data_IF_567644969484
#
_entry.id   IF_567644969484
#
_cell.length_a   1.000
_cell.length_b   1.000
_cell.length_c   1.000
_cell.angle_alpha   90.00
_cell.angle_beta   90.00
_cell.angle_gamma   90.00
#
_symmetry.space_group_name_H-M   'P 1'
#
loop_
_entity.id
_entity.type
_entity.pdbx_description
1 polymer ?
#
# COMPACT_ATOMS: atom_id res chain seq x y z
N UNK A 1 -11.31 -32.12 32.05
CA UNK A 1 -11.79 -31.86 30.95
C UNK A 1 -12.89 -33.04 30.47
N UNK A 2 -13.81 -32.58 30.51
CA UNK A 2 -14.61 -33.64 30.41
C UNK A 2 -14.24 -34.31 29.26
N UNK A 3 -14.35 -35.78 28.98
CA UNK A 3 -14.13 -36.39 27.80
C UNK A 3 -15.50 -36.78 27.44
N UNK A 4 -16.09 -36.34 26.67
CA UNK A 4 -17.54 -35.92 25.94
C UNK A 4 -17.32 -37.76 25.71
N UNK A 5 -17.66 -38.83 26.39
CA UNK A 5 -18.18 -40.43 25.78
C UNK A 5 -19.25 -40.25 24.65
N UNK A 6 -18.85 -40.58 23.43
CA UNK A 6 -19.89 -40.84 22.04
C UNK A 6 -19.38 -42.79 21.78
N UNK A 7 -20.67 -43.13 21.14
CA UNK A 7 -21.15 -44.28 20.74
C UNK A 7 -21.19 -44.65 19.47
N UNK A 8 -20.79 -45.44 19.17
CA UNK A 8 -20.75 -46.25 17.52
C UNK A 8 -22.34 -46.03 17.03
N UNK A 9 -23.06 -45.59 16.17
CA UNK A 9 -24.15 -45.38 16.01
C UNK A 9 -24.62 -45.69 14.48
N UNK A 10 -24.28 -47.31 13.56
CA UNK A 10 -24.65 -47.64 12.80
C UNK A 10 -23.51 -46.76 11.58
N UNK A 11 -23.57 -46.88 10.42
CA UNK A 11 -22.73 -46.33 8.86
C UNK A 11 -24.03 -45.69 8.41
N UNK A 12 -23.69 -44.33 7.85
CA UNK A 12 -24.35 -43.81 7.08
C UNK A 12 -23.40 -43.16 5.59
N UNK A 13 -23.86 -43.92 4.25
CA UNK A 13 -23.10 -44.06 2.95
C UNK A 13 -21.69 -44.17 3.06
N UNK A 14 -21.26 -45.33 3.78
CA UNK A 14 -19.98 -45.85 3.99
C UNK A 14 -19.19 -45.29 5.23
N UNK A 15 -19.88 -44.27 6.32
CA UNK A 15 -19.32 -43.42 7.06
C UNK A 15 -19.77 -44.36 8.52
N UNK A 16 -18.96 -43.87 9.21
CA UNK A 16 -19.38 -44.62 10.70
C UNK A 16 -20.08 -43.20 11.36
N UNK A 17 -21.17 -43.41 12.35
CA UNK A 17 -22.03 -42.71 12.68
C UNK A 17 -21.64 -42.64 14.16
N UNK A 18 -21.45 -41.71 14.98
CA UNK A 18 -21.72 -41.77 16.65
C UNK A 18 -22.60 -41.12 17.58
N UNK A 19 -22.77 -41.16 18.29
CA UNK A 19 -24.19 -40.56 18.62
C UNK A 19 -23.24 -39.94 20.30
N UNK A 20 -23.52 -38.71 20.60
CA UNK A 20 -22.76 -37.93 21.90
C UNK A 20 -23.86 -38.86 22.87
N UNK A 21 -23.53 -38.82 24.31
CA UNK A 21 -24.12 -39.90 25.33
C UNK A 21 -24.67 -38.40 26.23
N UNK A 22 -23.93 -37.03 26.27
CA UNK A 22 -24.38 -36.11 27.06
C UNK A 22 -25.89 -35.41 26.55
N UNK A 23 -26.04 -35.00 25.40
CA UNK A 23 -26.63 -34.24 24.43
C UNK A 23 -27.76 -35.08 23.56
N UNK A 24 -27.12 -37.14 22.88
CA UNK A 24 -28.09 -37.75 21.95
C UNK A 24 -27.77 -37.17 20.61
N UNK A 25 -27.31 -35.91 20.35
CA UNK A 25 -26.62 -35.81 19.07
C UNK A 25 -26.31 -36.59 18.40
N UNK A 26 -26.53 -36.83 17.26
CA UNK A 26 -25.93 -37.93 15.76
C UNK A 26 -24.92 -37.61 15.01
N UNK A 27 -23.66 -37.74 14.99
CA UNK A 27 -22.70 -36.86 13.67
C UNK A 27 -22.28 -38.19 13.50
N UNK A 28 -21.16 -37.67 12.10
CA UNK A 28 -20.54 -38.58 11.50
C UNK A 28 -18.99 -38.44 11.75
N UNK A 29 -18.18 -39.66 12.00
CA UNK A 29 -16.67 -39.41 12.68
C UNK A 29 -15.85 -39.38 11.49
N UNK A 30 -14.96 -38.37 11.53
CA UNK A 30 -13.65 -37.62 10.65
C UNK A 30 -13.41 -36.51 11.21
N UNK A 31 -11.98 -36.17 10.65
CA UNK A 31 -11.23 -35.07 11.74
C UNK A 31 -11.62 -33.82 11.13
N UNK A 32 -12.01 -33.27 11.52
CA UNK A 32 -12.87 -31.75 11.59
C UNK A 32 -12.05 -31.33 10.94
N UNK A 33 -12.31 -30.38 9.80
CA UNK A 33 -11.34 -29.29 9.26
C UNK A 33 -11.33 -28.09 10.50
N UNK A 34 -10.15 -28.29 10.94
CA UNK A 34 -9.56 -26.37 11.40
C UNK A 34 -9.74 -25.37 10.46
N UNK A 35 -10.52 -24.16 11.12
CA UNK A 35 -10.43 -22.65 10.03
C UNK A 35 -9.24 -22.23 9.79
N UNK A 36 -8.66 -22.40 11.32
CA UNK A 36 -7.36 -21.45 11.24
C UNK A 36 -6.25 -22.13 10.29
N UNK A 37 -5.79 -23.67 10.28
CA UNK A 37 -5.14 -24.46 10.12
C UNK A 37 -5.25 -24.32 8.00
N UNK A 38 -6.76 -24.15 7.81
CA UNK A 38 -7.07 -24.05 6.42
C UNK A 38 -6.49 -22.86 6.14
N UNK A 39 -6.74 -21.32 6.56
CA UNK A 39 -6.42 -20.39 6.34
C UNK A 39 -4.73 -20.20 6.21
N UNK A 40 -4.27 -20.79 7.16
CA UNK A 40 -2.80 -20.88 6.70
C UNK A 40 -2.35 -21.15 5.79
N UNK A 41 -3.14 -22.55 5.41
CA UNK A 41 -2.46 -23.46 4.55
C UNK A 41 -2.66 -22.86 3.14
N UNK A 42 -3.92 -21.96 3.23
CA UNK A 42 -4.81 -20.85 1.90
C UNK A 42 -3.84 -19.87 1.78
N UNK A 43 -3.30 -19.14 3.30
CA UNK A 43 -2.41 -17.84 2.66
C UNK A 43 -0.72 -17.85 2.47
N UNK A 44 -0.68 -17.76 3.85
CA UNK A 44 0.46 -18.44 3.95
C UNK A 44 1.19 -19.86 3.40
N UNK A 45 0.66 -20.55 2.78
CA UNK A 45 0.75 -22.05 1.87
C UNK A 45 0.53 -22.20 1.21
N UNK A 46 0.12 -20.39 -0.06
CA UNK A 46 -0.22 -20.43 -1.28
C UNK A 46 -1.24 -21.55 -2.07
N UNK A 47 -1.98 -22.03 -1.23
CA UNK A 47 -2.77 -23.68 -1.53
C UNK A 47 -3.86 -23.06 -1.84
N UNK A 48 -4.60 -23.20 -3.36
CA UNK A 48 -5.81 -23.27 -3.97
C UNK A 48 -6.65 -23.80 -3.09
N UNK A 49 -8.18 -23.74 -3.43
CA UNK A 49 -9.28 -24.41 -2.27
C UNK A 49 -9.21 -25.70 -3.68
N UNK A 50 -8.87 -25.74 -4.50
CA UNK A 50 -8.97 -26.82 -5.01
C UNK A 50 -8.32 -28.01 -4.24
N UNK A 51 -6.79 -27.89 -4.27
CA UNK A 51 -5.58 -28.12 -3.42
C UNK A 51 -5.95 -28.36 -2.00
N UNK A 52 -6.95 -27.39 -1.63
CA UNK A 52 -7.29 -28.02 -0.50
C UNK A 52 -8.69 -29.45 0.15
N UNK A 53 -9.23 -28.85 -1.35
CA UNK A 53 -9.71 -29.97 -1.04
C UNK A 53 -9.79 -31.40 -1.88
N UNK A 54 -8.70 -31.53 -2.41
CA UNK A 54 -7.89 -32.97 -2.63
C UNK A 54 -7.47 -33.61 -1.75
N UNK A 55 -6.71 -32.63 -1.12
CA UNK A 55 -5.71 -32.93 0.61
C UNK A 55 -6.81 -33.65 1.41
N UNK A 56 -7.53 -32.54 1.66
CA UNK A 56 -8.91 -32.79 2.89
C UNK A 56 -9.93 -34.02 2.70
N UNK A 57 -9.75 -34.52 1.27
CA UNK A 57 -10.97 -35.09 0.46
C UNK A 57 -12.50 -34.66 0.72
N UNK A 58 -12.71 -33.33 0.46
CA UNK A 58 -13.51 -32.76 0.50
C UNK A 58 -13.86 -32.03 -1.05
N UNK A 59 -15.41 -31.45 -0.64
CA UNK A 59 -15.61 -30.25 -1.97
C UNK A 59 -14.77 -28.96 -1.26
N UNK A 60 -14.74 -28.14 -2.70
CA UNK A 60 -14.32 -26.92 -2.47
C UNK A 60 -14.88 -25.89 -2.13
N UNK A 61 -16.23 -26.18 -1.76
CA UNK A 61 -17.21 -25.67 -1.47
C UNK A 61 -17.56 -25.58 0.29
N UNK A 62 -16.80 -26.93 0.54
CA UNK A 62 -16.67 -26.99 2.18
C UNK A 62 -15.36 -26.25 2.16
N UNK A 63 -14.42 -26.52 1.52
CA UNK A 63 -12.99 -25.56 1.93
C UNK A 63 -13.22 -24.06 1.98
N UNK A 64 -14.47 -23.65 1.24
CA UNK A 64 -14.86 -21.82 1.43
C UNK A 64 -15.61 -21.74 2.14
N UNK A 65 -16.48 -22.67 2.60
CA UNK A 65 -17.12 -22.30 3.95
C UNK A 65 -16.40 -22.31 5.42
N UNK A 66 -15.27 -22.91 5.45
CA UNK A 66 -14.63 -23.28 6.70
C UNK A 66 -13.25 -22.16 6.21
N UNK A 67 -13.39 -21.70 5.67
CA UNK A 67 -12.46 -20.23 5.33
C UNK A 67 -13.25 -18.89 5.98
N UNK A 68 -14.27 -19.04 5.54
CA UNK A 68 -15.38 -17.88 5.68
C UNK A 68 -15.15 -17.66 7.34
N UNK A 69 -15.05 -19.05 8.21
CA UNK A 69 -14.88 -19.02 9.76
C UNK A 69 -13.68 -18.79 10.18
N UNK A 70 -12.79 -18.98 9.67
CA UNK A 70 -11.35 -18.56 9.92
C UNK A 70 -11.54 -16.93 10.34
N UNK A 71 -10.85 -16.69 11.47
CA UNK A 71 -11.03 -15.16 11.78
C UNK A 71 -9.42 -14.70 12.21
N UNK A 72 -8.74 -14.28 11.22
CA UNK A 72 -7.43 -14.06 11.30
C UNK A 72 -7.51 -12.78 12.51
N UNK A 73 -6.31 -12.70 13.58
CA UNK A 73 -6.46 -11.95 14.51
C UNK A 73 -5.08 -11.21 13.91
N UNK A 74 -5.94 -10.09 13.13
CA UNK A 74 -4.33 -9.37 12.38
C UNK A 74 -4.00 -8.07 13.87
N UNK A 75 -2.96 -8.18 14.07
CA UNK A 75 -2.14 -7.35 14.98
C UNK A 75 -1.55 -6.35 14.24
N UNK A 76 -0.91 -5.06 14.60
CA UNK A 76 -0.79 -4.24 13.83
C UNK A 76 1.28 -3.70 14.74
N UNK A 77 1.74 -3.21 13.86
CA UNK A 77 2.97 -2.61 15.12
C UNK A 77 2.76 -1.61 15.85
N UNK A 78 3.05 -1.34 16.99
CA UNK A 78 2.77 -0.35 18.10
C UNK A 78 4.21 0.27 18.74
N UNK A 79 5.66 0.50 17.87
CA UNK A 79 6.49 1.36 18.17
C UNK A 79 6.10 2.75 19.01
N UNK A 80 7.63 2.96 19.65
CA UNK A 80 7.17 4.36 20.32
C UNK A 80 7.58 5.12 19.69
N UNK A 81 8.42 5.04 18.72
CA UNK A 81 8.74 6.18 17.72
C UNK A 81 8.42 6.07 16.19
N UNK A 82 8.33 6.82 15.26
CA UNK A 82 8.33 5.79 14.17
C UNK A 82 8.05 7.08 12.55
N UNK A 83 8.89 6.95 11.57
CA UNK A 83 9.27 7.42 10.75
C UNK A 83 7.78 6.85 9.71
N UNK A 84 6.84 7.18 9.79
CA UNK A 84 5.44 6.43 8.80
C UNK A 84 5.90 6.84 7.48
N UNK A 85 5.87 5.45 6.57
CA UNK A 85 5.21 5.30 5.70
C UNK A 85 4.39 5.22 5.04
N UNK A 86 3.37 6.09 4.14
CA UNK A 86 1.78 5.81 4.03
C UNK A 86 1.77 5.93 2.56
N UNK A 87 0.94 4.86 1.96
CA UNK A 87 0.63 4.66 0.50
C UNK A 87 -0.71 3.92 0.68
N UNK A 88 -1.47 4.20 -0.85
CA UNK A 88 -3.01 3.45 -0.75
C UNK A 88 -2.34 2.77 -1.99
N UNK A 89 -3.08 1.53 -2.29
CA UNK A 89 -3.08 0.15 -3.41
C UNK A 89 -4.25 0.05 -4.09
N UNK A 90 -4.50 -0.23 -5.25
CA UNK A 90 -6.38 -0.16 -5.16
C UNK A 90 -6.33 -1.82 -6.11
N UNK A 91 -7.27 -2.30 -6.24
CA UNK A 91 -7.91 -3.75 -6.45
C UNK A 91 -8.69 -3.38 -7.90
N UNK A 92 -8.61 -3.04 -8.98
CA UNK A 92 -9.41 -2.81 -9.91
C UNK A 92 -9.83 -1.30 -9.62
N UNK A 93 -10.91 -0.85 -9.96
CA UNK A 93 -12.16 0.07 -9.42
C UNK A 93 -13.13 -0.56 -8.11
N UNK A 94 -12.65 -1.58 -8.08
CA UNK A 94 -13.90 -1.95 -6.43
C UNK A 94 -13.40 -1.31 -4.83
N UNK A 95 -12.07 -1.30 -4.83
CA UNK A 95 -11.54 -0.65 -3.74
C UNK A 95 -9.88 -0.66 -3.39
N UNK A 96 -9.42 0.41 -2.57
CA UNK A 96 -8.31 0.08 -1.87
C UNK A 96 -7.76 0.19 -0.71
N UNK A 97 -6.52 0.01 -0.69
CA UNK A 97 -5.94 -0.53 1.18
C UNK A 97 -4.79 0.58 0.72
N UNK A 98 -5.19 1.58 1.85
CA UNK A 98 -4.22 2.36 2.66
C UNK A 98 -3.66 1.29 3.65
N UNK A 99 -2.23 1.57 3.61
CA UNK A 99 -1.32 1.23 4.27
C UNK A 99 -0.23 2.22 4.84
N UNK A 100 -0.30 2.34 6.60
CA UNK A 100 0.94 3.20 7.18
C UNK A 100 1.38 2.08 7.91
N UNK A 101 3.09 2.17 7.06
CA UNK A 101 4.13 1.35 7.49
C UNK A 101 5.28 2.11 8.14
N UNK A 102 5.81 1.41 9.47
CA UNK A 102 7.18 2.09 10.18
C UNK A 102 8.31 1.48 8.87
N UNK A 103 9.13 2.82 8.96
CA UNK A 103 9.94 2.65 7.68
C UNK A 103 11.23 1.90 7.93
N UNK A 104 11.49 1.77 9.49
CA UNK A 104 13.34 1.05 9.67
C UNK A 104 12.28 -0.32 10.31
N UNK A 105 11.65 -1.19 10.83
CA UNK A 105 11.01 -2.37 10.90
C UNK A 105 10.49 -2.99 9.81
N UNK A 106 9.88 -2.22 9.00
CA UNK A 106 9.39 -2.81 7.53
C UNK A 106 7.61 -3.00 8.38
N UNK A 107 6.90 -2.56 9.56
CA UNK A 107 6.16 -3.83 10.35
C UNK A 107 5.03 -2.82 9.60
N UNK A 108 3.69 -3.03 9.13
CA UNK A 108 2.09 -2.33 9.57
C UNK A 108 2.18 -1.94 10.60
N UNK A 109 1.67 -0.46 10.60
CA UNK A 109 1.05 -0.07 12.11
C UNK A 109 -0.26 0.36 12.08
N UNK A 110 -1.11 0.25 9.96
CA UNK A 110 -2.18 0.54 10.09
C UNK A 110 -2.61 -0.13 8.58
N UNK A 111 -3.94 -0.98 8.39
CA UNK A 111 -4.02 -1.27 7.25
C UNK A 111 -5.90 -1.11 7.55
N UNK A 112 -6.13 -0.23 6.16
CA UNK A 112 -7.57 0.18 6.30
C UNK A 112 -8.42 0.26 4.57
N UNK A 113 -9.18 -0.46 4.54
CA UNK A 113 -10.04 -0.32 3.61
C UNK A 113 -10.90 0.92 3.07
N UNK A 114 -10.30 1.51 1.72
CA UNK A 114 -10.80 2.47 0.99
C UNK A 114 -11.52 2.30 0.14
N UNK A 115 -12.26 3.45 -0.19
CA UNK A 115 -13.51 3.21 -1.83
C UNK A 115 -12.44 3.97 -2.80
N UNK A 116 -12.28 5.52 -2.24
CA UNK A 116 -10.91 6.62 -2.56
C UNK A 116 -9.89 6.80 -1.34
N UNK A 117 -8.69 7.64 -2.12
CA UNK A 117 -8.63 8.18 -1.43
C UNK A 117 -8.56 9.56 -1.36
N UNK A 118 -8.69 10.36 -0.13
CA UNK A 118 -8.55 11.21 0.57
C UNK A 118 -7.53 11.61 1.55
N UNK A 119 -7.20 13.39 1.42
CA UNK A 119 -6.26 13.33 2.57
C UNK A 119 -6.74 13.40 3.75
N UNK A 120 -7.92 13.80 4.37
CA UNK A 120 -8.82 13.06 5.64
C UNK A 120 -8.60 12.14 6.31
N UNK A 121 -8.66 11.10 4.98
CA UNK A 121 -8.11 9.39 5.60
C UNK A 121 -6.72 9.37 6.07
N UNK A 122 -5.74 10.12 5.87
CA UNK A 122 -4.47 10.15 5.56
C UNK A 122 -4.36 10.25 7.09
N UNK A 123 -4.93 11.83 7.56
CA UNK A 123 -5.15 12.36 8.57
C UNK A 123 -5.55 11.92 10.03
N UNK A 124 -6.58 11.17 9.54
CA UNK A 124 -7.97 10.12 10.55
C UNK A 124 -6.92 9.03 10.66
N UNK A 125 -6.11 8.30 9.87
CA UNK A 125 -4.93 6.97 10.30
C UNK A 125 -4.10 7.13 11.08
N UNK A 126 -3.17 8.33 10.92
CA UNK A 126 -2.26 9.24 11.70
C UNK A 126 -2.69 9.84 13.14
N UNK A 127 -4.06 10.37 13.43
CA UNK A 127 -4.49 10.84 14.10
C UNK A 127 -5.11 9.08 15.14
N UNK A 128 -5.44 7.83 14.00
CA UNK A 128 -5.31 6.70 15.30
C UNK A 128 -4.04 6.12 15.87
N UNK A 129 -3.13 6.47 15.21
CA UNK A 129 -1.73 6.23 15.68
C UNK A 129 -1.17 6.75 16.98
N UNK A 130 -1.65 8.38 17.03
CA UNK A 130 -1.44 9.26 17.96
C UNK A 130 -2.21 8.81 18.76
N UNK A 131 -3.26 8.65 18.58
CA UNK A 131 -4.15 8.37 19.94
C UNK A 131 -3.56 6.94 20.57
N UNK A 132 -3.29 6.03 19.89
CA UNK A 132 -2.04 4.84 20.64
C UNK A 132 -0.99 4.76 21.21
N UNK A 133 -0.59 6.28 21.70
CA UNK A 133 0.17 6.78 22.03
C UNK A 133 1.74 6.09 20.84
N UNK A 134 1.46 6.55 19.59
CA UNK A 134 2.91 6.09 18.85
C UNK A 134 3.21 7.61 18.67
N UNK A 135 4.48 7.83 18.72
CA UNK A 135 5.44 9.81 18.38
C UNK A 135 5.38 9.41 17.08
N UNK A 136 4.61 10.30 16.12
CA UNK A 136 5.06 10.25 14.62
C UNK A 136 6.32 11.13 14.54
N UNK A 137 7.36 10.91 14.18
CA UNK A 137 8.53 11.58 14.08
C UNK A 137 8.90 12.24 12.56
N UNK A 138 8.72 11.64 11.14
CA UNK A 138 8.07 12.02 10.15
C UNK A 138 7.33 11.37 9.21
N UNK A 139 6.53 12.29 8.03
CA UNK A 139 5.23 10.98 7.57
C UNK A 139 6.48 11.15 5.89
N UNK A 140 6.16 9.72 5.25
CA UNK A 140 6.82 9.84 3.65
C UNK A 140 5.83 9.49 3.34
N UNK A 141 5.33 10.28 1.91
CA UNK A 141 4.80 9.65 0.78
C UNK A 141 4.35 9.86 -0.28
N UNK A 142 3.47 9.86 -1.39
CA UNK A 142 3.64 10.34 -2.47
C UNK A 142 3.36 11.99 -2.54
N UNK A 143 3.31 12.32 -4.00
CA UNK A 143 3.12 14.12 -3.82
C UNK A 143 1.67 14.42 -4.54
N UNK A 144 0.71 13.63 -3.28
CA UNK A 144 -0.50 13.75 -3.29
C UNK A 144 -0.41 15.34 -2.96
N UNK A 145 -1.32 16.40 -3.59
CA UNK A 145 -1.70 17.58 -3.58
C UNK A 145 -2.59 18.24 -2.01
N UNK A 146 -2.01 18.25 -1.60
CA UNK A 146 -2.45 19.39 -0.03
C UNK A 146 -1.77 18.10 1.28
N UNK A 147 -1.35 16.96 1.10
CA UNK A 147 -0.77 16.19 2.07
C UNK A 147 0.56 16.44 2.96
N UNK A 148 1.42 17.61 2.13
CA UNK A 148 2.45 18.15 2.95
C UNK A 148 1.99 19.10 3.89
N UNK A 149 1.14 20.04 3.23
CA UNK A 149 0.96 21.28 3.79
C UNK A 149 -0.24 21.03 5.56
N UNK A 150 -1.11 19.79 5.61
CA UNK A 150 -1.59 19.00 6.40
C UNK A 150 -0.64 18.68 7.39
N UNK A 151 0.22 18.51 7.18
CA UNK A 151 0.54 17.75 8.10
C UNK A 151 2.56 18.92 8.32
N UNK A 152 2.50 19.78 7.91
CA UNK A 152 3.34 20.61 8.01
C UNK A 152 2.48 21.96 8.75
N UNK A 153 1.82 22.31 8.67
CA UNK A 153 0.96 22.84 10.23
C UNK A 153 0.47 22.38 11.18
N UNK A 154 1.29 21.07 11.49
CA UNK A 154 1.14 20.42 12.96
C UNK A 154 2.83 19.80 13.43
N UNK A 155 3.36 21.08 12.88
CA UNK A 155 5.37 20.49 13.00
C UNK A 155 5.40 18.73 12.73
N UNK A 156 5.48 18.05 11.73
CA UNK A 156 5.46 16.89 11.26
C UNK A 156 6.15 16.75 10.12
N UNK A 157 8.09 16.94 10.18
CA UNK A 157 8.44 16.69 9.34
C UNK A 157 7.97 16.11 7.52
N UNK A 158 7.71 16.48 6.30
CA UNK A 158 6.73 15.09 5.40
C UNK A 158 8.04 15.12 4.88
N UNK A 159 8.41 14.18 3.74
CA UNK A 159 9.21 13.49 2.72
C UNK A 159 8.56 13.15 1.43
N UNK A 160 8.63 14.03 0.82
CA UNK A 160 7.89 13.18 -0.64
C UNK A 160 8.83 12.44 -1.53
N UNK A 161 8.22 10.60 -1.63
CA UNK A 161 9.21 10.51 -2.51
C UNK A 161 9.60 10.58 -3.65
N UNK A 162 10.61 10.55 -3.59
CA UNK A 162 11.81 10.73 -4.82
C UNK A 162 11.53 10.00 -6.03
N UNK A 163 11.17 8.94 -5.81
CA UNK A 163 10.75 8.10 -7.23
C UNK A 163 9.51 8.68 -7.50
N UNK A 164 8.27 8.65 -6.85
CA UNK A 164 7.19 9.18 -7.40
C UNK A 164 6.88 10.68 -7.96
N UNK A 165 8.10 11.42 -7.73
CA UNK A 165 8.48 12.53 -7.86
C UNK A 165 9.01 12.55 -9.79
N UNK A 166 10.20 11.62 -9.91
CA UNK A 166 10.73 11.62 -11.13
C UNK A 166 9.57 10.36 -11.91
N UNK A 167 8.71 10.04 -11.54
CA UNK A 167 7.67 9.31 -12.41
C UNK A 167 6.86 10.20 -12.70
N UNK A 168 5.71 11.45 -11.91
CA UNK A 168 5.62 12.32 -12.04
C UNK A 168 5.54 13.31 -13.06
N UNK A 169 6.53 13.56 -13.29
CA UNK A 169 7.93 14.10 -14.19
C UNK A 169 7.93 13.56 -15.29
N UNK A 170 8.01 11.98 -15.98
CA UNK A 170 8.00 11.10 -16.79
C UNK A 170 6.44 11.45 -17.84
N UNK A 171 5.64 12.03 -16.86
CA UNK A 171 4.25 11.87 -17.15
C UNK A 171 3.98 13.18 -18.21
N UNK A 172 4.81 13.92 -17.81
CA UNK A 172 5.04 15.63 -18.25
C UNK A 172 5.49 15.67 -19.96
N UNK A 173 6.77 14.83 -19.22
CA UNK A 173 7.97 14.89 -20.46
C UNK A 173 7.87 13.98 -21.34
N UNK A 174 7.24 12.67 -21.16
CA UNK A 174 7.87 11.17 -20.67
C UNK A 174 8.99 11.20 -20.87
N UNK A 175 9.41 9.16 -21.11
CA UNK A 175 11.35 8.82 -20.84
C UNK A 175 12.00 10.02 -21.71
N UNK A 176 11.35 9.56 -23.00
CA UNK A 176 12.24 10.08 -24.37
C UNK A 176 11.93 11.58 -24.89
N UNK A 177 11.84 12.66 -23.48
CA UNK A 177 11.24 14.20 -24.55
C UNK A 177 12.44 14.36 -25.70
N UNK A 178 11.42 15.10 -26.89
CA UNK A 178 11.75 15.53 -28.18
C UNK A 178 12.36 16.71 -28.06
N UNK A 179 12.39 17.60 -27.31
CA UNK A 179 13.12 19.25 -27.31
C UNK A 179 14.43 19.28 -26.21
N UNK A 180 15.26 20.53 -26.47
CA UNK A 180 16.53 20.15 -26.17
C UNK A 180 16.29 20.52 -24.59
N UNK A 181 15.11 21.32 -24.10
CA UNK A 181 14.51 21.94 -22.92
C UNK A 181 14.75 20.63 -21.69
N UNK A 182 13.35 19.75 -22.75
CA UNK A 182 13.17 18.67 -22.08
C UNK A 182 13.76 17.46 -21.94
N UNK A 183 14.53 17.17 -22.53
CA UNK A 183 15.99 16.78 -22.54
C UNK A 183 16.95 16.86 -21.55
N UNK A 184 17.29 18.06 -20.93
CA UNK A 184 17.85 17.97 -20.51
C UNK A 184 17.17 18.83 -18.54
N UNK A 185 16.01 18.92 -18.66
CA UNK A 185 15.07 18.60 -17.51
C UNK A 185 14.94 17.59 -17.12
N UNK A 186 14.99 16.51 -18.08
CA UNK A 186 15.22 14.94 -17.80
C UNK A 186 16.19 14.31 -17.43
N UNK A 187 16.83 14.71 -17.80
CA UNK A 187 18.63 14.70 -17.09
C UNK A 187 18.76 14.91 -16.12
N UNK A 188 18.41 16.07 -15.69
CA UNK A 188 18.72 16.75 -14.20
C UNK A 188 17.61 16.19 -13.12
N UNK A 189 16.42 15.58 -13.59
CA UNK A 189 15.58 14.92 -12.78
C UNK A 189 15.70 13.59 -12.41
N UNK A 190 16.40 12.53 -13.34
CA UNK A 190 17.65 11.81 -12.89
C UNK A 190 18.56 11.74 -12.13
N UNK A 191 19.09 12.89 -11.76
CA UNK A 191 19.91 13.15 -10.77
C UNK A 191 19.25 13.34 -9.22
N UNK A 192 18.19 13.35 -9.15
CA UNK A 192 17.15 13.75 -8.02
C UNK A 192 17.52 13.12 -6.58
N UNK A 193 18.05 11.81 -6.94
CA UNK A 193 18.45 10.54 -5.71
C UNK A 193 19.67 10.61 -5.31
N UNK A 194 20.78 11.25 -5.87
CA UNK A 194 22.26 11.97 -6.06
C UNK A 194 22.80 12.93 -5.31
N UNK A 195 21.86 13.82 -5.75
CA UNK A 195 22.12 15.20 -5.83
C UNK A 195 21.78 15.73 -4.28
N UNK A 196 22.12 16.54 -3.97
CA UNK A 196 21.76 17.43 -2.36
C UNK A 196 21.09 18.71 -2.99
N UNK A 197 19.82 19.32 -2.39
CA UNK A 197 19.11 19.80 -1.89
C UNK A 197 19.73 20.76 -2.91
N UNK A 198 20.86 21.62 -1.90
CA UNK A 198 21.69 23.02 -3.07
C UNK A 198 22.09 22.84 -3.96
N UNK A 199 22.49 21.44 -4.39
CA UNK A 199 22.83 21.71 -6.01
C UNK A 199 21.69 21.12 -7.06
N UNK A 200 20.64 20.59 -6.77
CA UNK A 200 19.70 20.13 -7.46
C UNK A 200 19.03 21.59 -7.47
N UNK A 201 18.48 22.15 -6.75
CA UNK A 201 17.40 23.65 -6.73
C UNK A 201 18.78 24.67 -7.06
N UNK A 202 19.88 24.35 -7.60
CA UNK A 202 20.99 25.39 -8.79
C UNK A 202 20.42 25.08 -9.77
N UNK A 203 21.20 23.81 -9.83
CA UNK A 203 20.55 23.44 -10.94
C UNK A 203 19.54 23.05 -11.91
N UNK A 204 18.66 23.65 -11.34
CA UNK A 204 17.23 23.60 -11.57
C UNK A 204 16.56 25.01 -11.81
N UNK A 205 17.19 26.01 -11.16
CA UNK A 205 17.63 27.08 -11.49
C UNK A 205 18.01 27.79 -12.85
N UNK A 206 19.22 27.28 -13.38
CA UNK A 206 19.84 27.34 -14.02
C UNK A 206 19.17 26.89 -14.92
N UNK A 207 18.88 26.08 -15.31
CA UNK A 207 17.94 25.04 -16.34
C UNK A 207 16.76 25.94 -16.81
N UNK A 208 15.96 26.43 -15.45
CA UNK A 208 14.90 27.57 -16.24
C UNK A 208 15.67 29.21 -16.32
N UNK A 209 16.41 29.36 -16.12
CA UNK A 209 17.37 30.81 -16.88
C UNK A 209 17.73 30.23 -18.52
N UNK A 210 18.05 29.55 -18.51
CA UNK A 210 18.49 28.96 -20.28
C UNK A 210 17.08 28.78 -20.87
N UNK A 211 16.11 28.29 -20.43
CA UNK A 211 15.33 28.24 -21.01
C UNK A 211 13.31 29.00 -20.66
N UNK A 212 14.07 29.81 -20.08
CA UNK A 212 12.88 30.86 -19.79
C UNK A 212 12.21 31.71 -21.07
N UNK A 213 12.88 32.27 -22.00
CA UNK A 213 11.98 32.39 -22.90
C UNK A 213 11.68 31.50 -24.20
N UNK A 214 11.85 30.43 -24.09
CA UNK A 214 11.30 29.21 -24.83
C UNK A 214 9.87 28.70 -23.74
N UNK A 215 10.18 28.80 -22.19
CA UNK A 215 8.84 28.51 -21.44
C UNK A 215 7.94 29.61 -21.89
N UNK A 216 7.95 30.66 -22.53
CA UNK A 216 7.23 31.55 -22.02
C UNK A 216 6.30 31.75 -23.47
N UNK A 217 7.09 30.86 -24.84
CA UNK A 217 6.42 31.41 -25.88
C UNK A 217 4.89 30.53 -25.76
N UNK A 218 4.28 31.60 -26.57
CA UNK A 218 2.31 31.57 -26.56
C UNK A 218 1.98 31.37 -27.91
N UNK A 219 0.81 31.11 -28.14
CA UNK A 219 0.15 30.63 -28.76
C UNK A 219 -1.38 31.42 -28.78
N UNK A 220 -2.65 31.51 -29.86
CA UNK A 220 -3.98 31.55 -29.61
C UNK A 220 -4.37 30.03 -30.51
N UNK A 221 -5.25 29.87 -29.13
CA UNK A 221 -6.62 28.86 -29.65
C UNK A 221 -7.72 30.18 -31.33
N UNK A 222 -7.39 29.54 -32.30
CA UNK A 222 -8.35 30.38 -33.42
C UNK A 222 -9.85 29.90 -32.91
N UNK A 223 -10.27 29.53 -32.62
CA UNK A 223 -11.82 29.09 -31.90
C UNK A 223 -12.49 29.44 -30.78
N UNK A 224 -11.47 30.06 -29.82
CA UNK A 224 -11.56 30.31 -28.77
C UNK A 224 -10.95 31.37 -28.34
N UNK A 225 -10.03 32.22 -29.34
CA UNK A 225 -9.64 33.45 -29.07
C UNK A 225 -8.54 33.71 -27.94
N UNK A 226 -8.38 32.69 -27.12
CA UNK A 226 -7.91 32.49 -25.70
C UNK A 226 -6.32 31.74 -25.93
N UNK A 227 -5.45 32.67 -25.42
CA UNK A 227 -3.82 32.86 -25.71
C UNK A 227 -3.69 31.84 -24.33
N UNK A 228 -2.43 30.87 -24.89
CA UNK A 228 -2.10 29.66 -23.82
C UNK A 228 -0.51 28.87 -24.12
N UNK A 229 0.02 28.58 -23.12
CA UNK A 229 1.72 28.45 -23.27
C UNK A 229 1.95 27.35 -24.35
N UNK A 230 3.11 27.16 -25.07
CA UNK A 230 2.65 25.86 -26.08
C UNK A 230 3.72 25.62 -25.33
N UNK A 231 4.29 25.25 -24.54
CA UNK A 231 5.29 24.60 -23.53
C UNK A 231 4.27 24.20 -22.48
N UNK A 232 3.22 23.88 -22.56
CA UNK A 232 2.24 23.44 -21.23
C UNK A 232 2.88 22.30 -19.92
N UNK A 233 3.52 21.63 -20.54
CA UNK A 233 3.76 20.12 -19.97
C UNK A 233 5.26 20.27 -19.52
N UNK A 234 5.83 21.10 -19.91
CA UNK A 234 7.11 21.46 -19.29
C UNK A 234 7.28 22.57 -18.72
N UNK A 235 5.97 23.48 -18.40
CA UNK A 235 6.13 24.41 -17.39
C UNK A 235 4.88 23.47 -15.89
N UNK A 236 4.41 22.57 -16.13
CA UNK A 236 4.01 21.82 -15.20
C UNK A 236 5.21 20.91 -14.28
N UNK A 237 5.73 20.71 -15.18
CA UNK A 237 7.14 19.70 -15.01
C UNK A 237 8.13 20.63 -13.73
N UNK A 238 8.50 21.27 -14.25
CA UNK A 238 9.21 22.76 -13.25
C UNK A 238 8.67 23.03 -12.29
N UNK A 239 7.00 23.39 -12.45
CA UNK A 239 6.57 24.28 -11.41
C UNK A 239 6.21 22.56 -10.38
N UNK A 240 5.99 21.80 -11.02
CA UNK A 240 6.32 20.62 -10.09
C UNK A 240 7.23 20.43 -9.19
N UNK A 241 8.12 20.34 -9.60
CA UNK A 241 9.53 20.47 -9.25
C UNK A 241 10.13 21.81 -8.05
N UNK A 242 9.83 22.58 -8.68
CA UNK A 242 10.12 23.82 -7.49
C UNK A 242 8.85 23.49 -6.91
N UNK A 243 8.07 24.13 -6.88
CA UNK A 243 6.80 23.36 -5.05
C UNK A 243 7.60 22.51 -4.30
N UNK A 244 7.45 21.27 -4.93
CA UNK A 244 7.84 20.07 -4.22
C UNK A 244 9.53 20.25 -3.43
N UNK A 245 10.38 21.12 -3.79
CA UNK A 245 11.66 20.51 -3.60
C UNK A 245 12.06 20.73 -2.48
N UNK A 246 11.32 21.33 -1.45
CA UNK A 246 11.30 21.38 0.26
C UNK A 246 11.10 19.93 0.64
N UNK A 247 10.16 19.81 0.66
CA UNK A 247 9.64 17.93 0.67
C UNK A 247 9.93 16.94 0.30
N UNK A 248 10.73 17.25 -1.17
CA UNK A 248 12.13 16.31 -1.77
C UNK A 248 13.29 16.07 -0.98
N UNK A 249 13.87 17.06 -0.15
CA UNK A 249 14.69 16.84 0.51
C UNK A 249 14.60 17.10 1.86
N UNK A 250 13.94 16.80 2.51
CA UNK A 250 12.95 17.30 4.07
C UNK A 250 14.36 16.20 5.09
N UNK A 251 14.34 14.87 3.85
CA UNK A 251 15.42 14.14 4.74
C UNK A 251 16.72 14.22 5.30
N UNK A 252 17.26 15.54 4.31
CA UNK A 252 18.35 16.09 4.67
C UNK A 252 18.22 16.98 5.85
N UNK A 253 17.31 17.47 6.09
CA UNK A 253 17.10 19.07 7.09
C UNK A 253 16.77 18.39 8.22
N UNK A 254 16.80 16.61 8.16
CA UNK A 254 16.45 15.94 9.88
C UNK A 254 17.41 14.76 9.77
N UNK A 255 18.23 14.80 9.88
CA UNK A 255 19.37 13.74 9.27
C UNK A 255 18.89 12.45 10.63
N UNK A 256 19.22 12.93 11.95
CA UNK A 256 18.83 12.20 13.32
C UNK A 256 17.81 11.36 12.81
N UNK A 257 16.78 11.92 12.40
CA UNK A 257 15.23 10.73 11.80
C UNK A 257 15.47 9.69 11.36
N UNK A 258 16.61 9.82 10.25
CA UNK A 258 16.95 8.49 9.47
C UNK A 258 15.11 8.46 8.57
N UNK A 259 15.00 9.78 7.93
CA UNK A 259 13.95 9.80 7.09
C UNK A 259 14.10 9.21 5.55
N UNK A 260 13.67 8.29 5.39
CA UNK A 260 13.91 7.55 4.00
C UNK A 260 13.56 8.61 2.90
N UNK A 261 13.96 8.65 2.00
CA UNK A 261 13.52 9.45 0.51
C UNK A 261 12.59 8.80 -0.61
N UNK A 262 12.11 7.48 -0.43
CA UNK A 262 11.15 6.52 -0.86
C UNK A 262 10.53 6.14 0.08
N UNK A 263 9.11 5.57 -0.54
CA UNK A 263 7.94 4.48 -0.16
C UNK A 263 8.24 3.29 -0.74
N UNK A 264 9.76 2.70 -1.37
CA UNK A 264 10.13 1.64 -2.11
C UNK A 264 9.25 0.22 -1.08
N UNK A 265 9.71 0.58 -0.22
CA UNK A 265 9.35 -0.14 1.08
C UNK A 265 7.93 -0.61 0.99
N UNK A 266 7.14 -0.17 0.89
CA UNK A 266 6.06 -0.23 0.95
C UNK A 266 5.44 -0.43 -0.48
N UNK A 267 6.47 -0.27 -1.39
CA UNK A 267 5.86 -0.26 -3.06
C UNK A 267 6.03 -1.78 -3.02
N UNK A 268 7.03 -2.23 -2.38
CA UNK A 268 7.86 -3.66 -2.76
C UNK A 268 6.69 -4.71 -2.02
N UNK A 269 6.06 -4.47 -1.04
CA UNK A 269 5.23 -5.26 -0.03
C UNK A 269 3.94 -5.27 -0.74
N UNK A 270 3.29 -4.04 -1.33
CA UNK A 270 2.11 -4.02 -2.14
C UNK A 270 2.15 -4.72 -3.76
N UNK A 271 3.82 -5.17 -4.25
CA UNK A 271 4.13 -5.76 -5.44
C UNK A 271 4.14 -7.33 -4.79
N UNK A 272 4.38 -7.51 -3.42
CA UNK A 272 4.21 -9.05 -3.02
C UNK A 272 2.94 -9.88 -2.80
N UNK A 273 1.97 -8.63 -2.02
CA UNK A 273 0.84 -9.00 -1.50
C UNK A 273 0.45 -9.21 -3.32
N UNK A 274 0.29 -8.38 -3.95
CA UNK A 274 -0.44 -8.83 -5.77
C UNK A 274 -0.06 -10.48 -6.26
N UNK A 275 1.04 -10.54 -6.07
CA UNK A 275 1.45 -11.88 -6.64
C UNK A 275 1.32 -12.64 -5.39
N UNK A 276 0.98 -12.78 -4.44
CA UNK A 276 0.04 -13.75 -3.37
C UNK A 276 -1.19 -13.68 -3.40
N UNK A 277 -1.81 -12.83 -4.02
CA UNK A 277 -3.06 -12.81 -4.31
C UNK A 277 -3.50 -12.91 -5.69
N UNK A 278 -2.43 -13.06 -6.27
CA UNK A 278 -2.82 -13.51 -7.95
C UNK A 278 -3.11 -15.78 -7.70
N UNK A 279 -2.43 -16.03 -7.14
CA UNK A 279 -2.81 -17.76 -6.45
C UNK A 279 -4.17 -17.64 -6.37
N UNK A 280 -4.90 -16.74 -5.67
CA UNK A 280 -6.47 -17.15 -5.39
C UNK A 280 -7.53 -16.26 -6.43
N UNK A 281 -7.68 -16.53 -7.52
CA UNK A 281 -8.61 -16.00 -8.39
C UNK A 281 -9.62 -16.47 -8.23
N UNK A 282 -10.92 -15.61 -8.06
CA UNK A 282 -12.01 -15.97 -7.39
C UNK A 282 -12.11 -15.34 -6.25
N UNK A 283 -11.40 -15.23 -5.18
CA UNK A 283 -11.43 -14.40 -3.77
C UNK A 283 -12.55 -13.61 -3.82
N UNK A 284 -13.67 -13.75 -2.93
CA UNK A 284 -14.52 -12.65 -2.89
C UNK A 284 -14.10 -11.34 -1.52
N UNK A 285 -14.36 -9.95 -2.13
CA UNK A 285 -14.15 -9.09 -1.76
C UNK A 285 -13.43 -9.00 -0.31
N UNK A 286 -14.32 -9.48 0.47
CA UNK A 286 -14.64 -9.89 1.95
C UNK A 286 -13.03 -10.18 2.12
N UNK A 287 -12.98 -11.68 1.76
CA UNK A 287 -11.96 -12.40 2.37
C UNK A 287 -10.59 -12.02 1.17
N UNK A 288 -10.95 -11.41 0.62
CA UNK A 288 -9.59 -10.18 0.18
C UNK A 288 -8.83 -9.32 0.58
N UNK A 289 -10.28 -8.22 1.51
CA UNK A 289 -9.33 -7.77 2.93
C UNK A 289 -8.99 -8.41 3.94
N UNK A 290 -9.66 -9.45 4.42
CA UNK A 290 -9.38 -10.37 5.62
C UNK A 290 -7.83 -10.62 5.51
N UNK A 291 -7.59 -11.17 3.86
CA UNK A 291 -6.40 -11.70 3.63
C UNK A 291 -5.35 -10.52 3.44
N UNK A 292 -5.29 -9.25 2.93
CA UNK A 292 -4.61 -8.51 3.02
C UNK A 292 -4.61 -8.12 4.57
N UNK A 293 -4.71 -7.91 5.47
CA UNK A 293 -5.24 -7.62 6.38
C UNK A 293 -4.36 -8.59 7.57
N UNK A 294 -4.09 -9.54 7.28
CA UNK A 294 -3.43 -10.98 7.76
C UNK A 294 -2.04 -10.85 7.13
N UNK A 295 -2.31 -10.24 5.61
CA UNK A 295 -0.35 -10.23 5.12
C UNK A 295 0.56 -9.30 5.61
N UNK A 296 0.20 -8.34 6.15
CA UNK A 296 0.36 -7.08 6.79
C UNK A 296 0.41 -7.41 8.84
N UNK A 297 -0.30 -8.15 9.12
CA UNK A 297 -0.10 -8.45 10.51
C UNK A 297 1.28 -9.26 11.09
N UNK A 298 1.53 -8.34 11.81
CA UNK A 298 3.06 -8.95 12.69
C UNK A 298 2.45 -10.80 13.10
N UNK A 299 3.30 -11.40 12.46
CA UNK A 299 3.40 -12.36 13.10
C UNK A 299 4.00 -12.76 14.30
N UNK A 300 3.72 -13.48 15.54
CA UNK A 300 4.44 -13.64 17.01
C UNK A 300 5.31 -14.81 15.95
N UNK A 301 6.63 -14.20 16.09
CA UNK A 301 7.71 -15.15 16.20
C UNK A 301 7.53 -16.35 17.35
#
# INVERSE_FOLDING_TARGET
>A
MAQNKSKKNGSRNGKQRYKCHACGRQFEGGKRLNPQELWQAYTAGKQTASQLAAIFKCSSKTIYRHLKKAIPKAQFATPKHVNVIMDTTYFGRSFGIMVLMDSISGKALSVSKVKYETNELYAKAIGSLKAKGIAIQSIVCDGRRGVPQMFADINIPVQLCQFHQVKTISRYLTRNPKTEAGKALWRLVLTLKSSSQSDFEHNLKTWFEDYQSYLNERTVNPEMGKSHYIHQKLRSAYSSLKRNLDYLFAFEKYPDLNIPNTTNLLDGAFAGLKRHLACHQGMSKENKVRFIKDYFSVQDD
#
